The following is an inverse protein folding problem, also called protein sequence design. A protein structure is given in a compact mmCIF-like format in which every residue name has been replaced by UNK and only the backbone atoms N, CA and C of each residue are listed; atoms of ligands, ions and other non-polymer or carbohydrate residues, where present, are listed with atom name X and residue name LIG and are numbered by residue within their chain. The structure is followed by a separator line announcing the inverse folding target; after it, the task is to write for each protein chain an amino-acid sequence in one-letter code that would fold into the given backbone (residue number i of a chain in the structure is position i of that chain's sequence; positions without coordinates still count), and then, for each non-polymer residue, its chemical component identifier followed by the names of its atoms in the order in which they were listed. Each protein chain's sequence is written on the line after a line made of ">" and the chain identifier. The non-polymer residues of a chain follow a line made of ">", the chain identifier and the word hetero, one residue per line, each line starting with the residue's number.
data_IF_945565084189
#
_entry.id   IF_945565084189
#
_cell.length_a   1.000
_cell.length_b   1.000
_cell.length_c   1.000
_cell.angle_alpha   90.00
_cell.angle_beta   90.00
_cell.angle_gamma   90.00
#
_symmetry.space_group_name_H-M   'P 1'
#
loop_
_entity.id
_entity.type
_entity.pdbx_description
1 polymer ?
#
# COMPACT_ATOMS: atom_id res chain seq x y z
N UNK A 1 15.34 -7.97 -9.27
CA UNK A 1 15.16 -8.65 -7.67
C UNK A 1 15.26 -7.18 -6.94
N UNK A 2 14.07 -7.13 -6.31
CA UNK A 2 13.61 -5.79 -5.73
C UNK A 2 13.43 -5.79 -4.04
N UNK A 3 14.03 -4.85 -3.42
CA UNK A 3 13.59 -5.02 -1.70
C UNK A 3 12.81 -4.07 -1.58
N UNK A 4 11.98 -3.36 -0.79
CA UNK A 4 11.09 -2.66 0.00
C UNK A 4 11.68 -2.32 0.98
N UNK A 5 12.32 -1.20 1.89
CA UNK A 5 12.79 -1.61 3.25
C UNK A 5 11.99 -0.33 3.68
N UNK A 6 11.74 -0.59 5.18
CA UNK A 6 11.35 0.26 6.01
C UNK A 6 9.68 0.92 5.63
N UNK A 7 8.68 -0.57 5.17
CA UNK A 7 7.74 0.17 4.47
C UNK A 7 6.96 0.02 5.80
N UNK A 8 5.67 1.13 5.80
CA UNK A 8 4.71 0.44 7.42
C UNK A 8 3.53 -0.80 6.66
N UNK A 9 3.75 -2.22 6.39
CA UNK A 9 2.80 -2.70 5.65
C UNK A 9 2.02 -3.04 6.41
N UNK A 10 0.37 -3.12 5.23
CA UNK A 10 -0.70 -3.32 5.88
C UNK A 10 -1.36 -4.31 4.99
N UNK A 11 -2.08 -4.56 5.50
CA UNK A 11 -2.77 -6.52 4.75
C UNK A 11 -3.85 -7.06 5.23
N UNK A 12 -5.02 -6.03 4.51
CA UNK A 12 -6.31 -5.89 4.70
C UNK A 12 -7.29 -7.61 5.18
N UNK A 13 -6.33 -8.40 4.01
CA UNK A 13 -6.12 -10.04 4.61
C UNK A 13 -6.58 -10.45 5.77
N UNK A 14 -4.88 -10.74 6.00
CA UNK A 14 -4.25 -11.17 7.23
C UNK A 14 -4.62 -10.21 8.87
N UNK A 15 -5.00 -9.09 8.30
CA UNK A 15 -5.22 -7.49 9.62
C UNK A 15 -3.48 -7.36 9.78
N UNK A 16 -2.48 -7.61 9.57
CA UNK A 16 -1.43 -7.75 9.55
C UNK A 16 -0.80 -5.77 9.54
N UNK A 17 -0.24 -5.03 10.08
CA UNK A 17 0.34 -4.04 10.26
C UNK A 17 1.57 -3.58 11.09
N UNK A 18 2.18 -3.69 10.21
CA UNK A 18 3.76 -2.90 10.96
C UNK A 18 4.63 -2.60 10.22
N UNK A 19 5.78 -2.09 10.67
CA UNK A 19 7.18 -1.97 9.67
C UNK A 19 8.16 -2.84 8.99
N UNK A 20 7.94 -3.63 8.05
CA UNK A 20 8.73 -4.77 7.13
C UNK A 20 9.60 -4.43 5.97
N UNK A 21 10.13 -5.01 5.70
CA UNK A 21 10.94 -5.51 4.32
C UNK A 21 10.33 -6.39 3.86
N UNK A 22 10.18 -6.21 2.39
CA UNK A 22 9.51 -6.78 1.83
C UNK A 22 10.58 -7.37 0.04
N UNK A 23 10.82 -8.94 0.33
CA UNK A 23 12.06 -8.81 -0.96
C UNK A 23 11.07 -9.42 -1.76
N UNK A 24 11.64 -9.17 -3.02
CA UNK A 24 10.58 -10.08 -4.44
C UNK A 24 11.62 -10.23 -5.34
N UNK A 25 11.70 -10.94 -5.79
CA UNK A 25 12.41 -12.02 -6.99
C UNK A 25 11.44 -12.88 -7.93
N UNK A 26 11.68 -12.98 -9.71
CA UNK A 26 11.33 -13.03 -10.36
C UNK A 26 9.96 -13.03 -10.42
N UNK A 27 9.13 -12.09 -9.84
CA UNK A 27 7.56 -12.28 -9.64
C UNK A 27 7.13 -12.58 -8.38
N UNK A 28 7.66 -12.78 -7.47
CA UNK A 28 7.12 -13.54 -6.18
C UNK A 28 7.64 -12.76 -4.79
N UNK A 29 7.14 -12.95 -4.00
CA UNK A 29 7.33 -11.84 -2.47
C UNK A 29 8.23 -13.11 -2.08
N UNK A 30 9.50 -13.38 -1.96
CA UNK A 30 10.35 -14.04 -1.08
C UNK A 30 10.37 -14.32 0.51
N UNK A 31 10.59 -13.07 1.01
CA UNK A 31 10.60 -12.78 2.38
C UNK A 31 9.73 -11.38 2.98
N UNK A 32 9.45 -11.80 3.82
CA UNK A 32 8.58 -10.53 4.67
C UNK A 32 9.31 -10.54 6.05
N UNK A 33 10.31 -9.22 6.42
CA UNK A 33 10.62 -10.02 7.64
C UNK A 33 11.21 -8.17 8.32
N UNK A 34 11.64 -8.08 9.67
CA UNK A 34 12.00 -6.63 10.06
C UNK A 34 13.35 -6.21 9.96
N UNK A 35 14.05 -7.07 8.96
CA UNK A 35 15.05 -6.90 8.68
C UNK A 35 15.65 -7.28 7.92
N UNK A 36 16.23 -7.26 6.28
CA UNK A 36 16.26 -8.10 4.89
C UNK A 36 17.44 -7.49 4.50
N UNK A 37 18.64 -8.12 4.66
CA UNK A 37 19.79 -7.71 4.13
C UNK A 37 20.10 -8.96 2.53
N UNK A 38 19.99 -7.90 1.51
CA UNK A 38 20.33 -8.30 0.12
C UNK A 38 21.23 -7.36 -0.63
N UNK A 39 22.18 -8.22 -1.38
CA UNK A 39 23.34 -7.13 -2.28
C UNK A 39 23.07 -7.47 -3.64
N UNK A 40 22.98 -6.23 -4.44
CA UNK A 40 23.02 -6.11 -5.96
C UNK A 40 21.63 -6.07 -6.21
N UNK A 41 20.54 -5.82 -5.50
CA UNK A 41 19.41 -5.71 -5.40
C UNK A 41 18.75 -4.04 -5.77
N UNK A 42 18.20 -4.01 -6.74
CA UNK A 42 17.30 -2.85 -6.15
C UNK A 42 16.64 -2.26 -5.24
N UNK A 43 16.50 -1.05 -4.73
CA UNK A 43 15.85 -1.14 -3.51
C UNK A 43 14.91 0.29 -3.25
N UNK A 44 13.61 0.25 -2.59
CA UNK A 44 12.96 1.36 -2.46
C UNK A 44 13.00 1.49 -1.25
N UNK A 45 13.33 2.76 -0.45
CA UNK A 45 13.17 2.69 0.90
C UNK A 45 11.72 3.98 1.05
N UNK A 46 10.69 2.84 1.84
CA UNK A 46 9.54 2.93 1.85
C UNK A 46 9.40 3.84 3.68
N UNK A 47 10.57 4.05 3.84
CA UNK A 47 10.09 5.26 5.17
C UNK A 47 9.04 6.16 5.01
N UNK A 48 8.32 5.64 6.29
CA UNK A 48 7.21 6.89 6.23
C UNK A 48 5.96 6.43 5.17
N UNK A 49 5.97 5.57 4.50
CA UNK A 49 4.85 5.17 3.03
C UNK A 49 4.51 3.75 4.18
N UNK A 50 2.98 3.76 3.13
CA UNK A 50 2.18 2.41 3.87
C UNK A 50 2.90 1.47 2.19
N UNK A 51 2.55 0.34 2.45
CA UNK A 51 3.29 -0.70 1.71
C UNK A 51 2.10 -1.96 1.59
N UNK A 52 0.91 -1.81 0.90
CA UNK A 52 0.01 -2.84 1.05
C UNK A 52 -0.04 -3.86 -0.24
N UNK A 53 -1.08 -4.87 -0.59
CA UNK A 53 -1.31 -5.76 -1.49
C UNK A 53 -2.26 -4.50 -2.50
N UNK A 54 -1.75 -4.58 -4.13
CA UNK A 54 -2.67 -3.81 -5.26
C UNK A 54 -3.98 -3.93 -4.86
N UNK A 55 -4.80 -2.53 -4.11
CA UNK A 55 -5.88 -2.42 -3.78
C UNK A 55 -6.95 -2.49 -4.71
N UNK A 56 -6.45 -2.55 -5.85
CA UNK A 56 -7.65 -2.57 -7.53
C UNK A 56 -7.38 -3.81 -8.86
N UNK A 57 -8.29 -4.49 -8.78
CA UNK A 57 -8.21 -5.40 -10.04
C UNK A 57 -7.88 -4.49 -11.04
N UNK A 58 -7.39 -3.02 -11.40
CA UNK A 58 -7.91 -2.38 -12.30
C UNK A 58 -5.98 -2.35 -12.35
N UNK A 59 -5.64 -3.53 -13.29
CA UNK A 59 -3.84 -3.48 -13.84
C UNK A 59 -3.81 -2.21 -14.47
N UNK A 60 -3.36 -0.76 -13.60
CA UNK A 60 -3.35 0.21 -14.11
C UNK A 60 -1.78 0.72 -14.50
N UNK A 61 -1.85 0.50 -15.66
CA UNK A 61 -0.81 1.57 -16.39
C UNK A 61 -1.22 2.60 -17.01
N UNK A 62 -1.09 4.10 -16.61
CA UNK A 62 -0.61 4.97 -17.01
C UNK A 62 -1.24 6.08 -16.00
N UNK A 63 -0.79 7.45 -16.58
CA UNK A 63 -0.92 8.67 -15.17
C UNK A 63 -2.25 9.19 -15.21
N UNK A 64 -3.60 9.31 -16.51
CA UNK A 64 -4.77 9.69 -15.52
C UNK A 64 -5.30 9.05 -15.28
N UNK A 65 -5.22 7.00 -14.65
CA UNK A 65 -5.45 6.12 -14.21
C UNK A 65 -5.02 6.23 -12.42
N UNK A 66 -4.06 6.73 -12.89
CA UNK A 66 -3.40 7.02 -11.10
C UNK A 66 -3.99 7.99 -10.79
N UNK A 67 -4.29 8.95 -11.47
CA UNK A 67 -4.55 10.87 -10.70
C UNK A 67 -5.98 9.46 -10.02
N UNK A 68 -6.93 9.04 -11.05
CA UNK A 68 -8.30 7.98 -10.34
C UNK A 68 -8.18 8.01 -8.70
N UNK A 69 -7.06 7.15 -8.98
CA UNK A 69 -6.60 5.95 -7.67
C UNK A 69 -6.21 6.99 -6.96
N UNK A 70 -5.28 8.45 -6.72
CA UNK A 70 -5.31 8.79 -5.57
C UNK A 70 -6.10 9.95 -5.31
N UNK A 71 -6.92 9.93 -6.30
CA UNK A 71 -8.40 10.54 -5.81
C UNK A 71 -9.17 9.98 -4.73
N UNK A 72 -9.69 8.81 -5.38
CA UNK A 72 -10.17 7.66 -4.01
C UNK A 72 -9.45 7.15 -2.34
N UNK A 73 -7.79 7.21 -3.45
CA UNK A 73 -7.48 7.35 -1.89
C UNK A 73 -7.27 8.13 -0.71
N UNK A 74 -7.21 9.63 -1.39
CA UNK A 74 -7.10 10.72 -0.56
C UNK A 74 -8.68 10.88 -0.16
N UNK A 75 -9.61 10.73 -0.62
CA UNK A 75 -11.10 10.84 -0.30
C UNK A 75 -11.08 9.74 1.02
N UNK A 76 -10.64 8.49 1.07
CA UNK A 76 -10.80 7.58 1.76
C UNK A 76 -9.78 8.07 2.57
N UNK A 77 -8.88 8.57 2.93
CA UNK A 77 -7.82 8.98 4.18
C UNK A 77 -8.67 10.07 4.78
N UNK A 78 -9.22 10.73 3.73
CA UNK A 78 -10.17 11.79 4.72
C UNK A 78 -10.96 11.68 5.13
N UNK A 79 -11.45 10.26 5.19
CA UNK A 79 -12.83 9.66 5.61
C UNK A 79 -12.34 9.01 7.61
N UNK A 80 -10.67 8.67 7.13
CA UNK A 80 -10.23 8.02 7.74
C UNK A 80 -9.82 9.13 9.06
N UNK A 81 -9.36 10.09 8.39
CA UNK A 81 -8.62 11.50 9.27
C UNK A 81 -9.92 12.16 10.52
N UNK A 82 -11.17 11.73 9.46
CA UNK A 82 -12.40 12.09 10.49
C UNK A 82 -12.87 10.94 11.19
N UNK A 83 -12.19 9.97 11.29
CA UNK A 83 -12.93 9.01 12.29
C UNK A 83 -14.31 8.25 12.00
N UNK A 84 -14.61 8.22 10.59
CA UNK A 84 -15.42 7.53 10.28
C UNK A 84 -15.25 6.39 9.69
N UNK A 85 -13.88 5.77 9.23
CA UNK A 85 -13.72 4.92 8.90
C UNK A 85 -12.43 4.47 9.37
N UNK A 86 -11.89 3.27 9.85
CA UNK A 86 -10.63 2.94 9.88
C UNK A 86 -9.67 2.81 8.62
N UNK A 87 -8.23 2.88 9.02
CA UNK A 87 -7.61 2.63 7.50
C UNK A 87 -7.62 1.21 6.67
N UNK A 88 -7.79 0.25 7.91
CA UNK A 88 -8.10 -1.18 7.35
C UNK A 88 -9.19 -1.13 6.64
N UNK A 89 -10.41 -0.89 7.37
CA UNK A 89 -11.41 -0.72 6.56
C UNK A 89 -11.66 0.19 5.41
N UNK A 90 -11.05 1.07 5.19
CA UNK A 90 -10.61 1.84 3.61
C UNK A 90 -10.49 0.71 2.90
N UNK A 91 -9.14 0.08 3.17
CA UNK A 91 -8.18 -0.33 2.34
C UNK A 91 -9.18 -1.96 1.64
N UNK A 92 -9.64 -2.72 2.86
CA UNK A 92 -10.47 -3.92 2.78
C UNK A 92 -11.11 -3.20 2.04
N UNK A 93 -12.48 -2.38 1.72
CA UNK A 93 -13.39 -1.73 0.70
C UNK A 93 -12.81 -1.11 -0.40
N UNK A 94 -11.72 -0.81 -0.81
CA UNK A 94 -10.90 -0.62 -1.97
C UNK A 94 -10.92 -1.89 -2.73
N UNK A 95 -10.44 -2.99 -2.07
CA UNK A 95 -10.31 -4.43 -2.02
C UNK A 95 -11.66 -5.33 -2.83
N UNK A 96 -12.65 -4.91 -2.23
CA UNK A 96 -13.38 -5.86 -2.23
C UNK A 96 -14.52 -4.93 -3.63
N UNK A 97 -14.19 -3.41 -3.97
CA UNK A 97 -15.01 -3.56 -4.95
C UNK A 97 -14.67 -3.66 -6.01
N UNK A 98 -13.44 -4.11 -6.64
CA UNK A 98 -12.79 -4.29 -7.64
C UNK A 98 -12.63 -5.80 -7.96
N UNK A 99 -13.29 -6.98 -7.06
CA UNK A 99 -13.28 -8.27 -7.10
C UNK A 99 -14.39 -9.15 -8.05
N UNK A 100 -15.10 -8.00 -8.69
CA UNK A 100 -16.51 -8.41 -9.01
C UNK A 100 -16.45 -9.68 -10.18
N UNK A 101 -15.73 -10.09 -10.56
CA UNK A 101 -15.30 -11.27 -11.50
C UNK A 101 -14.37 -12.60 -10.87
N UNK A 102 -13.57 -12.56 -9.94
CA UNK A 102 -13.11 -13.68 -9.45
C UNK A 102 -12.70 -13.51 -8.38
N UNK A 103 -12.63 -14.00 -6.95
CA UNK A 103 -12.19 -14.05 -5.52
C UNK A 103 -10.81 -14.78 -5.73
N UNK A 104 -10.50 -15.27 -7.00
CA UNK A 104 -8.93 -15.76 -6.57
C UNK A 104 -8.35 -14.86 -7.10
N UNK A 105 -8.12 -14.11 -7.25
CA UNK A 105 -7.24 -12.33 -7.46
C UNK A 105 -6.67 -11.53 -6.46
N UNK A 106 -7.64 -11.31 -5.23
CA UNK A 106 -7.46 -10.64 -4.56
C UNK A 106 -5.92 -11.65 -3.87
N UNK A 107 -5.14 -10.22 -4.26
CA UNK A 107 -3.54 -9.96 -3.75
C UNK A 107 -3.41 -9.63 -2.42
N UNK A 108 -2.79 -11.00 -1.38
CA UNK A 108 -2.54 -11.04 -0.41
C UNK A 108 -0.15 -11.08 0.04
N UNK A 109 -0.40 -10.32 1.14
CA UNK A 109 1.00 -10.60 1.06
C UNK A 109 1.56 -11.94 2.18
N UNK A 110 2.02 -12.52 1.35
CA UNK A 110 2.18 -14.14 1.65
C UNK A 110 3.70 -14.28 1.15
N UNK A 111 4.28 -14.83 1.73
CA UNK A 111 5.93 -15.84 0.79
C UNK A 111 5.35 -16.91 -0.15
N UNK A 112 5.70 -16.77 -1.11
CA UNK A 112 5.30 -17.42 -2.30
C UNK A 112 4.02 -17.10 -2.79
N UNK A 113 3.06 -15.52 -2.29
CA UNK A 113 2.28 -15.10 -3.21
C UNK A 113 2.35 -13.83 -4.13
N UNK A 114 1.38 -13.85 -5.29
CA UNK A 114 1.60 -12.75 -5.83
C UNK A 114 2.23 -11.57 -5.28
N UNK A 115 2.55 -10.34 -6.17
CA UNK A 115 3.78 -9.51 -5.73
C UNK A 115 3.08 -8.19 -6.40
N UNK A 116 1.93 -8.33 -6.35
CA UNK A 116 1.10 -6.89 -6.37
C UNK A 116 1.49 -5.92 -5.19
N UNK A 117 1.75 -5.36 -5.44
CA UNK A 117 1.73 -3.88 -4.17
C UNK A 117 1.85 -2.76 -4.84
N UNK A 118 1.07 -2.01 -3.89
CA UNK A 118 0.86 -0.46 -4.11
C UNK A 118 2.02 0.06 -3.02
N UNK A 119 3.04 1.33 -2.59
CA UNK A 119 3.16 1.94 -1.93
C UNK A 119 2.95 3.18 -1.91
N UNK A 120 2.09 4.14 -1.36
CA UNK A 120 1.23 5.01 -0.88
C UNK A 120 1.84 5.36 0.42
N UNK A 121 1.82 7.15 -0.08
CA UNK A 121 1.28 8.20 1.09
C UNK A 121 0.41 8.39 1.92
N UNK A 122 0.33 7.86 3.20
CA UNK A 122 -1.00 8.11 3.69
C UNK A 122 -0.44 9.06 5.13
N UNK A 123 -0.38 10.09 5.32
CA UNK A 123 -0.42 10.69 6.51
C UNK A 123 -1.40 10.47 7.57
N UNK A 124 -0.92 9.40 8.34
CA UNK A 124 -1.45 9.66 9.62
C UNK A 124 -1.82 10.90 10.61
N UNK A 125 -3.14 11.23 10.43
CA UNK A 125 -3.64 12.31 11.16
C UNK A 125 -3.60 11.31 12.69
N UNK A 126 -2.49 11.80 13.33
CA UNK A 126 -2.26 11.11 15.04
C UNK A 126 -3.99 11.37 15.59
N UNK A 127 -4.41 10.11 15.68
CA UNK A 127 -5.91 10.14 16.25
C UNK A 127 -5.58 9.87 17.55
N UNK A 128 -4.33 10.37 18.24
CA UNK A 128 -4.17 9.90 19.64
C UNK A 128 -3.54 11.62 20.15
N UNK A 129 -4.59 12.75 19.82
CA UNK A 129 -4.92 13.24 21.03
C UNK A 129 -5.76 14.54 21.45
N UNK A 130 -6.38 13.86 22.60
CA UNK A 130 -7.31 14.57 23.02
C UNK A 130 -7.39 15.77 23.18
N UNK A 131 -6.30 16.84 23.33
CA UNK A 131 -6.29 18.04 23.56
C UNK A 131 -5.37 18.72 22.42
N UNK A 132 -5.64 19.87 22.15
CA UNK A 132 -4.41 21.09 21.51
C UNK A 132 -4.95 21.06 19.89
N UNK A 133 -5.26 21.74 19.06
CA UNK A 133 -4.88 22.76 17.72
C UNK A 133 -4.82 21.58 16.59
N UNK A 134 -5.53 20.79 16.16
CA UNK A 134 -5.96 20.56 15.25
C UNK A 134 -5.31 21.05 13.61
N UNK A 135 -3.93 20.62 13.25
CA UNK A 135 -3.86 20.59 12.51
C UNK A 135 -4.47 19.30 11.33
N UNK A 136 -5.48 20.65 10.65
CA UNK A 136 -6.32 20.37 9.37
C UNK A 136 -5.36 19.79 7.81
N UNK A 137 -4.20 19.26 8.11
CA UNK A 137 -3.89 19.11 6.90
C UNK A 137 -4.60 18.07 6.42
N UNK A 138 -5.65 17.66 5.95
CA UNK A 138 -5.93 16.42 4.61
C UNK A 138 -4.78 15.97 4.34
N UNK A 139 -4.47 14.76 4.69
CA UNK A 139 -3.37 14.17 3.57
C UNK A 139 -3.92 13.88 2.26
N UNK A 140 -3.21 14.12 1.52
CA UNK A 140 -3.15 14.42 0.06
C UNK A 140 -2.75 12.45 -0.20
N UNK A 141 -3.63 11.27 -0.44
CA UNK A 141 -3.21 10.08 -1.06
C UNK A 141 -2.85 10.17 -1.71
N UNK A 142 -1.55 9.66 -1.94
CA UNK A 142 -0.59 9.74 -3.20
C UNK A 142 0.05 8.67 -3.42
N UNK A 143 -0.05 7.88 -4.40
CA UNK A 143 1.13 6.61 -4.93
C UNK A 143 2.01 6.73 -5.30
N UNK A 144 2.67 6.14 -4.76
CA UNK A 144 4.41 6.36 -5.19
C UNK A 144 4.90 5.55 -6.14
N UNK A 145 4.66 4.07 -5.51
CA UNK A 145 4.90 3.21 -6.41
C UNK A 145 4.11 2.15 -6.79
N UNK A 146 3.61 1.37 -8.07
CA UNK A 146 3.18 0.21 -8.35
C UNK A 146 3.87 -0.29 -8.78
N UNK A 147 3.88 -1.58 -8.18
CA UNK A 147 4.83 -2.83 -8.48
C UNK A 147 3.85 -4.04 -9.01
N UNK A 148 4.25 -4.61 -9.75
CA UNK A 148 3.27 -5.87 -10.69
C UNK A 148 4.64 -6.65 -11.49
N UNK A 149 4.35 -7.56 -11.18
CA UNK A 149 5.03 -8.68 -11.89
C UNK A 149 6.78 -8.82 -11.42
N UNK A 150 6.91 -8.10 -10.51
CA UNK A 150 8.34 -8.02 -9.70
C UNK A 150 8.82 -6.43 -10.27
N UNK A 151 8.36 -6.28 -11.05
CA UNK A 151 8.81 -4.34 -11.51
C UNK A 151 7.61 -3.37 -11.37
N UNK A 152 8.29 -2.52 -11.37
CA UNK A 152 7.98 -1.16 -11.07
C UNK A 152 7.43 -0.77 -12.53
N UNK A 153 6.00 -0.53 -12.19
CA UNK A 153 5.00 -0.59 -13.54
C UNK A 153 4.38 1.10 -13.66
N UNK A 154 4.64 1.92 -12.17
CA UNK A 154 4.77 3.18 -12.00
C UNK A 154 6.00 3.79 -10.97
N UNK A 155 6.00 4.75 -10.49
CA UNK A 155 7.10 5.69 -10.25
C UNK A 155 6.43 7.29 -10.26
N UNK A 156 6.16 7.89 -8.58
CA UNK A 156 5.94 9.36 -8.85
C UNK A 156 6.71 10.39 -8.76
#
# INVERSE_FOLDING_TARGET
>A
MLLIKNGRVIDPKSGFYGVRDIYIREGNIIEISEDIQAIGVEEIDARGLMVSPNLTAISISGKEKMSALDAVLSFGLYLVAKGHLSLMDLLKKMAIETASADYSSVSFLAEGGPENLMIFSAQEANLADHDSKMNSQISKGCVKYTIMNGKIVYHA
#
